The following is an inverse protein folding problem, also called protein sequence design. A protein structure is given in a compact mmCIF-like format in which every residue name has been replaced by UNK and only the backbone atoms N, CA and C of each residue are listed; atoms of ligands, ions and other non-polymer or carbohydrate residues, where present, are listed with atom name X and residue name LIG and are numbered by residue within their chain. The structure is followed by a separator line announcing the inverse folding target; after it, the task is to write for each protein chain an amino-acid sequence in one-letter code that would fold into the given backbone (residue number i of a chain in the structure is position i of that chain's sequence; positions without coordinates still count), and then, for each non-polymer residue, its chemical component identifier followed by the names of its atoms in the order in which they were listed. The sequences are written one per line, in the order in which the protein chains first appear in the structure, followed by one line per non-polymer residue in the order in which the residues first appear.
data_IF_621812658193
#
_entry.id   IF_621812658193
#
_cell.length_a   1.000
_cell.length_b   1.000
_cell.length_c   1.000
_cell.angle_alpha   90.00
_cell.angle_beta   90.00
_cell.angle_gamma   90.00
#
_symmetry.space_group_name_H-M   'P 1'
#
loop_
_entity.id
_entity.type
_entity.pdbx_description
1 polymer ?
#
# COMPACT_ATOMS: atom_id res chain seq x y z
N UNK A 1 -5.14 0.66 -30.33
CA UNK A 1 -4.63 0.97 -29.32
C UNK A 1 -5.29 0.18 -27.81
N UNK A 2 -4.30 -0.56 -27.25
CA UNK A 2 -4.82 -1.33 -26.16
C UNK A 2 -4.57 -1.05 -24.71
N UNK A 3 -5.85 -0.09 -24.27
CA UNK A 3 -5.71 0.41 -23.12
C UNK A 3 -5.34 -0.26 -21.68
N UNK A 4 -5.62 -1.77 -22.04
CA UNK A 4 -4.58 -2.10 -20.56
C UNK A 4 -3.58 -2.10 -20.86
N UNK A 5 -2.59 -1.34 -21.70
CA UNK A 5 -1.24 -1.08 -21.52
C UNK A 5 -1.00 -0.03 -21.67
N UNK A 6 -1.70 1.17 -21.28
CA UNK A 6 -1.59 2.44 -20.35
C UNK A 6 -1.02 2.41 -19.18
N UNK A 7 -0.03 3.21 -18.48
CA UNK A 7 0.37 3.74 -17.74
C UNK A 7 -0.44 3.41 -16.83
N UNK A 8 -1.56 4.89 -17.09
CA UNK A 8 -2.55 5.31 -15.87
C UNK A 8 -3.64 4.34 -15.83
N UNK A 9 -3.85 3.22 -16.59
CA UNK A 9 -4.30 1.70 -16.41
C UNK A 9 -3.68 1.25 -15.11
N UNK A 10 -2.56 0.60 -15.43
CA UNK A 10 -1.51 -0.28 -14.87
C UNK A 10 -1.55 0.92 -13.43
N UNK A 11 -1.43 2.13 -13.42
CA UNK A 11 -1.33 2.44 -11.76
C UNK A 11 -2.73 2.41 -11.32
N UNK A 12 -3.78 2.59 -12.08
CA UNK A 12 -5.58 2.32 -11.16
C UNK A 12 -5.45 1.00 -10.86
N UNK A 13 -5.08 -0.24 -10.96
CA UNK A 13 -5.05 -1.67 -10.95
C UNK A 13 -4.14 -1.80 -9.83
N UNK A 14 -2.92 -1.10 -10.26
CA UNK A 14 -1.79 -1.52 -8.20
C UNK A 14 -2.65 -0.38 -7.15
N UNK A 15 -3.19 0.64 -7.68
CA UNK A 15 -3.73 1.54 -6.39
C UNK A 15 -4.69 0.66 -5.81
N UNK A 16 -5.78 0.44 -6.51
CA UNK A 16 -6.81 -0.44 -6.07
C UNK A 16 -6.23 -1.60 -5.57
N UNK A 17 -5.44 -2.84 -5.70
CA UNK A 17 -4.35 -3.49 -4.29
C UNK A 17 -4.17 -3.21 -3.71
N UNK A 18 -3.56 -1.61 -3.32
CA UNK A 18 -3.77 -0.90 -1.91
C UNK A 18 -4.63 -0.66 -1.41
N UNK A 19 -5.61 -0.09 -1.96
CA UNK A 19 -6.63 0.71 -1.02
C UNK A 19 -7.47 -0.87 -0.53
N UNK A 20 -7.69 -2.02 -1.50
CA UNK A 20 -8.00 -3.46 -0.47
C UNK A 20 -7.37 -4.02 0.61
N UNK A 21 -5.85 -3.74 0.75
CA UNK A 21 -4.93 -4.37 1.52
C UNK A 21 -5.30 -3.47 3.03
N UNK A 22 -5.47 -2.10 2.64
CA UNK A 22 -5.46 -1.21 3.92
C UNK A 22 -7.10 -0.79 3.94
N UNK A 23 -8.17 -1.18 3.35
CA UNK A 23 -9.30 -1.68 3.72
C UNK A 23 -9.64 -2.78 4.87
N UNK A 24 -8.65 -3.54 4.25
CA UNK A 24 -8.33 -5.35 4.92
C UNK A 24 -8.18 -5.17 6.20
N UNK A 25 -6.90 -3.88 6.68
CA UNK A 25 -6.47 -4.27 7.73
C UNK A 25 -7.32 -3.13 8.43
N UNK A 26 -8.11 -1.85 7.90
CA UNK A 26 -8.84 -1.20 9.04
C UNK A 26 -10.05 -2.35 9.49
N UNK A 27 -10.52 -2.72 8.55
CA UNK A 27 -11.62 -4.06 8.74
C UNK A 27 -11.32 -4.97 9.86
N UNK A 28 -9.80 -5.39 9.93
CA UNK A 28 -9.76 -6.49 11.02
C UNK A 28 -8.29 -5.82 12.05
N UNK A 29 -8.91 -4.45 12.40
CA UNK A 29 -8.59 -3.91 13.52
C UNK A 29 -8.19 -4.11 14.84
N UNK A 30 -9.62 -5.36 14.91
CA UNK A 30 -9.90 -5.36 16.12
C UNK A 30 -9.54 -7.25 16.42
N UNK A 31 -9.63 -7.56 15.40
CA UNK A 31 -9.39 -8.94 14.99
C UNK A 31 -8.35 -9.53 15.37
N UNK A 32 -7.94 -10.23 16.89
CA UNK A 32 -7.00 -10.91 17.25
C UNK A 32 -6.06 -11.92 16.25
N UNK A 33 -4.97 -11.51 16.03
CA UNK A 33 -3.65 -12.33 15.28
C UNK A 33 -4.01 -12.06 13.99
N UNK A 34 -5.01 -11.12 13.36
CA UNK A 34 -4.54 -10.41 12.25
C UNK A 34 -3.01 -10.01 11.50
N UNK A 35 -2.65 -10.08 10.59
CA UNK A 35 -1.35 -9.45 10.23
C UNK A 35 -1.88 -8.38 9.07
N UNK A 36 -1.07 -7.50 9.35
CA UNK A 36 -1.75 -5.81 8.43
C UNK A 36 -1.00 -6.30 6.93
N UNK A 37 -1.82 -6.79 5.90
CA UNK A 37 -1.14 -6.37 4.59
C UNK A 37 -0.33 -5.17 3.96
N UNK A 38 0.21 -5.51 2.83
CA UNK A 38 0.76 -3.77 2.38
C UNK A 38 1.42 -4.41 1.13
N UNK A 39 0.81 -3.40 0.30
CA UNK A 39 0.93 -3.70 -1.34
C UNK A 39 2.50 -3.06 -1.53
N UNK A 40 3.13 -3.65 -2.32
CA UNK A 40 4.46 -2.98 -2.26
C UNK A 40 4.63 -2.73 -4.32
N UNK A 41 4.80 -1.16 -4.11
CA UNK A 41 4.31 -0.62 -5.89
C UNK A 41 6.10 -0.45 -5.93
N UNK A 42 6.23 -1.70 -7.43
CA UNK A 42 7.37 -1.25 -8.13
C UNK A 42 7.27 -0.18 -9.60
N UNK A 43 8.11 -0.05 -9.92
CA UNK A 43 8.13 0.62 -11.23
C UNK A 43 7.57 -0.39 -12.51
N UNK A 44 6.81 -0.29 -13.30
CA UNK A 44 6.38 -1.30 -14.25
C UNK A 44 7.51 -1.69 -14.92
N UNK A 45 6.85 -2.84 -16.47
CA UNK A 45 7.87 -3.24 -17.18
C UNK A 45 8.36 -2.01 -18.13
N UNK A 46 9.82 -2.06 -18.06
CA UNK A 46 10.65 -0.36 -19.02
C UNK A 46 10.18 0.36 -18.47
N UNK A 47 10.48 0.57 -16.94
CA UNK A 47 10.32 1.52 -16.38
C UNK A 47 8.67 2.51 -16.45
N UNK A 48 8.17 1.93 -17.48
CA UNK A 48 6.37 2.75 -17.57
C UNK A 48 5.72 2.03 -16.49
N UNK A 49 5.05 3.08 -16.11
CA UNK A 49 3.49 2.92 -15.21
C UNK A 49 3.81 2.07 -13.79
N UNK A 50 3.24 1.75 -12.97
CA UNK A 50 3.46 1.19 -11.83
C UNK A 50 2.34 -0.48 -11.31
N UNK A 51 3.41 -1.21 -11.29
CA UNK A 51 2.80 -2.62 -10.70
C UNK A 51 2.87 -3.27 -9.32
N UNK A 52 2.02 -3.81 -8.70
CA UNK A 52 2.12 -4.42 -7.47
C UNK A 52 3.58 -5.37 -7.44
N UNK A 53 4.47 -5.31 -7.35
CA UNK A 53 5.51 -6.39 -6.84
C UNK A 53 5.20 -6.98 -6.04
N UNK A 54 4.87 -6.89 -5.27
CA UNK A 54 4.36 -7.94 -3.77
C UNK A 54 3.34 -7.26 -2.85
N UNK A 55 2.46 -8.54 -2.38
CA UNK A 55 1.97 -8.36 -1.04
C UNK A 55 2.82 -8.83 0.12
N UNK A 56 2.75 -7.91 0.85
CA UNK A 56 3.59 -8.45 1.82
C UNK A 56 2.30 -7.98 3.34
N UNK A 57 2.89 -9.57 4.25
CA UNK A 57 2.02 -9.44 5.81
C UNK A 57 3.18 -9.00 6.71
N UNK A 58 2.56 -8.50 7.54
CA UNK A 58 3.92 -8.03 8.87
C UNK A 58 3.35 -8.82 9.60
N UNK A 59 4.83 -9.90 10.26
CA UNK A 59 5.05 -10.65 10.58
C UNK A 59 4.45 -10.13 12.05
N UNK A 60 3.94 -10.97 12.96
CA UNK A 60 3.61 -10.76 14.51
C UNK A 60 4.97 -10.13 14.93
N UNK A 61 5.24 -9.17 15.70
CA UNK A 61 6.18 -8.79 15.95
C UNK A 61 7.51 -9.31 17.07
N UNK A 62 7.29 -10.62 16.81
CA UNK A 62 8.51 -11.16 17.49
C UNK A 62 9.95 -11.35 16.52
N UNK A 63 9.47 -11.43 14.98
CA UNK A 63 10.55 -11.89 14.27
C UNK A 63 11.52 -10.32 13.74
N UNK A 64 10.57 -9.07 13.52
CA UNK A 64 11.39 -7.65 13.09
C UNK A 64 12.19 -7.61 14.21
N UNK A 65 12.16 -8.20 15.59
CA UNK A 65 13.53 -7.40 16.57
C UNK A 65 14.86 -8.43 15.78
N UNK A 66 14.07 -9.53 15.62
CA UNK A 66 15.62 -10.46 15.79
C UNK A 66 16.52 -10.26 14.39
N UNK A 67 15.74 -9.57 13.21
CA UNK A 67 16.79 -9.23 12.29
C UNK A 67 17.55 -7.87 11.98
N UNK A 68 16.97 -7.01 13.18
CA UNK A 68 17.94 -6.13 13.05
C UNK A 68 18.87 -6.15 14.16
N UNK A 69 19.09 -7.03 15.29
CA UNK A 69 20.38 -6.90 15.90
C UNK A 69 20.98 -8.39 15.75
N UNK A 70 21.95 -8.39 14.79
CA UNK A 70 22.58 -9.57 14.35
C UNK A 70 23.88 -9.31 15.59
N UNK A 71 23.64 -10.87 16.39
CA UNK A 71 24.13 -11.66 17.04
C UNK A 71 24.14 -10.56 19.05
N UNK A 72 23.14 -11.01 19.71
CA UNK A 72 23.24 -10.93 20.85
C UNK A 72 23.11 -12.39 21.58
N UNK A 73 24.11 -12.57 22.04
CA UNK A 73 23.63 -13.99 22.90
C UNK A 73 23.26 -14.23 23.69
N UNK A 74 22.62 -15.60 23.85
CA UNK A 74 21.35 -15.74 25.00
C UNK A 74 21.71 -15.35 26.06
N UNK A 75 21.02 -14.88 27.05
CA UNK A 75 21.64 -15.19 28.38
C UNK A 75 21.22 -13.29 29.13
N UNK A 76 20.16 -12.59 28.72
CA UNK A 76 19.70 -11.07 29.32
C UNK A 76 18.10 -10.76 29.22
N UNK A 77 17.18 -11.25 30.09
CA UNK A 77 15.85 -11.03 30.54
C UNK A 77 15.90 -9.69 30.85
N UNK A 78 15.98 -8.51 29.85
CA UNK A 78 16.37 -7.27 30.14
C UNK A 78 15.11 -6.72 29.84
N UNK A 79 13.78 -6.39 30.58
CA UNK A 79 12.97 -5.39 30.72
C UNK A 79 13.55 -4.18 30.56
N UNK A 80 13.30 -4.52 29.04
CA UNK A 80 13.17 -2.40 28.54
C UNK A 80 11.90 -1.77 29.16
N UNK A 81 12.05 -1.20 30.09
CA UNK A 81 10.91 -0.10 30.37
C UNK A 81 10.96 1.07 29.50
N UNK A 82 9.66 1.24 28.88
CA UNK A 82 9.15 2.52 28.16
C UNK A 82 9.46 2.52 26.16
N UNK A 83 8.92 1.63 25.56
CA UNK A 83 8.22 1.99 24.51
C UNK A 83 7.74 3.00 24.40
N UNK A 84 8.03 4.26 24.06
CA UNK A 84 7.21 5.39 23.57
C UNK A 84 5.65 5.60 22.94
N UNK A 85 4.86 4.97 23.62
CA UNK A 85 3.78 4.85 23.15
C UNK A 85 3.00 6.19 22.69
N UNK A 86 3.38 6.56 21.85
CA UNK A 86 2.75 7.57 21.26
C UNK A 86 1.10 8.34 20.93
N UNK A 87 1.00 8.55 22.39
CA UNK A 87 -0.20 8.61 22.20
C UNK A 87 -1.61 7.83 21.30
N UNK A 88 -1.65 6.67 22.11
CA UNK A 88 -3.20 6.59 22.19
C UNK A 88 -4.50 6.23 21.80
N UNK A 89 -4.23 5.45 19.99
CA UNK A 89 -5.06 4.37 19.73
C UNK A 89 -4.03 2.98 19.37
N UNK A 90 -4.81 2.32 20.41
CA UNK A 90 -4.59 1.26 20.78
C UNK A 90 -3.97 0.56 19.60
N UNK A 91 -2.60 0.34 18.95
CA UNK A 91 -2.30 -0.64 18.44
C UNK A 91 -2.65 -2.10 18.45
N UNK A 92 -3.82 -2.81 18.00
CA UNK A 92 -4.26 -3.95 18.40
C UNK A 92 -3.46 -4.83 17.05
N UNK A 93 -3.34 -5.66 16.72
CA UNK A 93 -2.19 -6.29 16.06
C UNK A 93 -1.81 -5.96 15.05
N UNK A 94 -0.82 -4.79 15.13
CA UNK A 94 -0.05 -4.12 14.53
C UNK A 94 -0.46 -3.07 13.57
N UNK A 95 -1.98 -3.27 13.73
CA UNK A 95 -2.35 -1.98 12.68
C UNK A 95 -2.65 -0.78 13.15
N UNK A 96 -1.80 -0.12 12.12
CA UNK A 96 -1.79 1.66 13.21
C UNK A 96 -3.02 2.15 12.30
N UNK A 97 -4.36 2.48 12.85
CA UNK A 97 -5.45 3.06 12.15
C UNK A 97 -5.03 3.98 11.82
N UNK A 98 -4.38 5.38 12.09
CA UNK A 98 -4.15 6.27 11.51
C UNK A 98 -3.30 6.75 10.76
N UNK A 99 -2.12 5.69 10.39
CA UNK A 99 -1.45 5.20 9.22
C UNK A 99 -2.15 4.90 8.21
N UNK A 100 -2.62 4.04 8.14
CA UNK A 100 -4.15 3.30 7.20
C UNK A 100 -4.90 4.34 6.83
N UNK A 101 -5.10 5.29 7.48
CA UNK A 101 -6.50 6.07 7.32
C UNK A 101 -5.53 7.58 6.12
N UNK A 102 -4.31 7.70 6.93
CA UNK A 102 -3.68 8.71 5.52
C UNK A 102 -3.28 7.71 4.68
N UNK A 103 -2.68 6.89 4.35
CA UNK A 103 -2.55 5.58 3.43
C UNK A 103 -3.73 5.69 2.50
N UNK A 104 -5.02 5.70 2.53
CA UNK A 104 -6.42 5.59 2.21
C UNK A 104 -6.24 6.73 1.32
N UNK A 105 -6.08 8.04 2.53
CA UNK A 105 -6.06 9.27 1.73
C UNK A 105 -5.29 9.57 0.47
N UNK A 106 -4.16 9.13 0.84
CA UNK A 106 -3.09 9.23 -0.05
C UNK A 106 -3.38 8.50 -1.67
N UNK A 107 -3.59 7.19 -1.48
CA UNK A 107 -3.70 6.28 -2.41
C UNK A 107 -5.24 6.64 -3.22
N UNK A 108 -6.49 7.34 -2.76
CA UNK A 108 -7.37 7.94 -3.13
C UNK A 108 -7.45 8.85 -3.67
N UNK A 109 -6.20 9.73 -3.73
CA UNK A 109 -6.22 11.24 -4.27
C UNK A 109 -4.77 10.70 -5.36
N UNK A 110 -4.25 9.76 -5.51
CA UNK A 110 -3.17 9.17 -6.60
C UNK A 110 -4.22 8.24 -7.74
N UNK A 111 -4.94 7.61 -6.90
CA UNK A 111 -6.37 6.84 -7.85
C UNK A 111 -6.80 7.61 -8.82
N UNK A 112 -7.53 9.20 -8.13
CA UNK A 112 -8.88 10.15 -9.17
C UNK A 112 -7.62 10.62 -9.83
N UNK A 113 -6.07 11.01 -9.35
CA UNK A 113 -5.82 11.65 -10.18
C UNK A 113 -5.90 10.75 -11.79
N UNK A 114 -4.83 9.31 -11.38
CA UNK A 114 -5.05 8.86 -12.70
C UNK A 114 -6.15 8.25 -13.67
N UNK A 115 -7.58 8.28 -12.74
CA UNK A 115 -8.75 8.12 -13.05
C UNK A 115 -9.11 9.16 -14.46
N UNK A 116 -8.64 10.31 -13.87
CA UNK A 116 -9.16 12.03 -15.02
C UNK A 116 -8.21 11.87 -15.46
N UNK A 117 -6.52 11.13 -15.44
CA UNK A 117 -5.32 11.62 -16.76
C UNK A 117 -6.12 10.24 -18.06
N UNK A 118 -6.82 9.07 -17.65
CA UNK A 118 -6.83 8.10 -18.39
C UNK A 118 -7.93 8.77 -18.96
N UNK A 119 -9.61 9.58 -18.46
CA UNK A 119 -10.43 10.20 -19.37
C UNK A 119 -9.90 11.46 -20.09
N UNK A 120 -8.94 11.70 -19.65
CA UNK A 120 -8.12 13.25 -20.96
C UNK A 120 -7.86 12.55 -21.97
N UNK A 121 -7.52 11.41 -21.84
CA UNK A 121 -6.84 10.89 -22.98
C UNK A 121 -7.55 10.02 -24.00
N UNK A 122 -8.40 9.27 -23.38
CA UNK A 122 -9.83 8.55 -23.94
C UNK A 122 -10.46 9.95 -24.91
N UNK A 123 -10.59 11.56 -24.17
CA UNK A 123 -11.04 12.20 -25.27
C UNK A 123 -10.55 12.94 -25.79
N UNK A 124 -9.34 12.59 -26.13
CA UNK A 124 -7.97 13.30 -26.98
C UNK A 124 -8.05 12.07 -28.43
N UNK A 125 -7.81 11.09 -27.72
CA UNK A 125 -8.42 9.98 -28.62
C UNK A 125 -9.43 9.92 -29.56
N UNK A 126 -10.63 9.92 -28.74
CA UNK A 126 -11.97 10.59 -29.46
C UNK A 126 -12.04 11.67 -30.52
N UNK A 127 -11.27 13.08 -30.49
CA UNK A 127 -11.28 14.01 -30.84
C UNK A 127 -10.32 13.80 -32.33
N UNK A 128 -9.13 12.70 -31.94
CA UNK A 128 -8.29 12.81 -33.05
C UNK A 128 -8.80 11.74 -34.03
N UNK A 129 -9.64 10.90 -33.53
CA UNK A 129 -10.61 9.71 -34.79
C UNK A 129 -11.82 10.46 -34.95
N UNK A 130 -12.23 11.37 -34.79
CA UNK A 130 -13.28 12.02 -35.23
C UNK A 130 -12.61 13.31 -36.42
N UNK A 131 -11.09 13.62 -36.22
CA UNK A 131 -10.78 14.79 -36.80
C UNK A 131 -10.40 13.97 -38.50
N UNK A 132 -10.20 12.59 -38.82
CA UNK A 132 -9.62 11.78 -39.97
C UNK A 132 -10.70 11.06 -40.46
N UNK A 133 -12.16 11.25 -40.12
CA UNK A 133 -13.56 10.29 -40.33
C UNK A 133 -14.03 12.31 -41.41
#
# INVERSE_FOLDING_TARGET
MNLSASPSAQALSALSTSLNATASNIANVSTEGHQPARAELADGPGGQGVEVAAVTRAQSGLDSAGAALGGVPEGSAASAPGGISAGGVGVVNGVDVTREMLGLMQTERAFSANAVMLRSLEQTTGHVLNLVV
#
